data_IF_674891767534
#
_entry.id   IF_674891767534
#
_cell.length_a   1.000
_cell.length_b   1.000
_cell.length_c   1.000
_cell.angle_alpha   90.00
_cell.angle_beta   90.00
_cell.angle_gamma   90.00
#
_symmetry.space_group_name_H-M   'P 1'
#
loop_
_entity.id
_entity.type
_entity.pdbx_description
1 polymer ?
#
# COMPACT_ATOMS: atom_id res chain seq x y z
N UNK A 1 4.19 1.96 8.60
CA UNK A 1 2.54 2.36 9.26
C UNK A 1 1.42 2.54 8.12
N UNK A 2 0.66 2.31 8.40
CA UNK A 2 -0.33 2.17 7.25
C UNK A 2 -1.34 3.58 7.42
N UNK A 3 -1.59 4.49 6.83
CA UNK A 3 -2.47 5.72 7.38
C UNK A 3 -3.25 6.06 6.46
N UNK A 4 -4.34 6.01 6.97
CA UNK A 4 -5.91 6.00 5.77
C UNK A 4 -6.31 7.25 6.69
N UNK A 5 -6.62 8.35 5.67
CA UNK A 5 -6.88 9.82 5.53
C UNK A 5 -8.92 9.41 4.60
N UNK A 6 -9.46 10.12 5.65
CA UNK A 6 -11.20 9.74 5.39
C UNK A 6 -11.86 10.37 6.22
N UNK A 7 -12.98 11.32 5.60
CA UNK A 7 -14.31 11.66 6.39
C UNK A 7 -15.22 10.69 6.74
N UNK A 8 -15.59 9.29 6.40
CA UNK A 8 -15.85 8.24 6.61
C UNK A 8 -15.25 7.16 7.27
N UNK A 9 -15.19 8.00 8.30
CA UNK A 9 -14.43 6.54 9.70
C UNK A 9 -15.16 5.70 9.88
N UNK A 10 -16.95 6.07 9.82
CA UNK A 10 -17.59 4.74 10.10
C UNK A 10 -17.98 3.78 9.27
N UNK A 11 -17.49 4.26 7.79
CA UNK A 11 -17.46 3.04 7.14
C UNK A 11 -15.95 1.90 7.22
N UNK A 12 -15.07 2.42 8.46
CA UNK A 12 -13.89 1.42 8.43
C UNK A 12 -14.25 0.91 9.75
N UNK A 13 -15.46 1.16 10.38
CA UNK A 13 -15.97 0.36 12.15
C UNK A 13 -15.74 -0.98 12.19
N UNK A 14 -14.95 -1.51 13.18
CA UNK A 14 -14.57 -3.01 12.82
C UNK A 14 -13.44 -3.72 12.27
N UNK A 15 -12.63 -2.72 11.90
CA UNK A 15 -10.77 -2.86 11.92
C UNK A 15 -10.30 -3.16 13.53
N UNK A 16 -10.16 -4.30 13.61
CA UNK A 16 -9.22 -4.92 14.94
C UNK A 16 -7.91 -4.08 14.52
N UNK A 17 -7.66 -3.22 16.22
CA UNK A 17 -6.11 -2.62 16.10
C UNK A 17 -5.77 -1.49 15.29
N UNK A 18 -6.93 -0.94 14.83
CA UNK A 18 -6.57 0.56 14.04
C UNK A 18 -7.03 1.42 15.03
N UNK A 19 -6.30 2.94 15.00
CA UNK A 19 -5.97 3.57 15.69
C UNK A 19 -6.73 4.74 15.28
N UNK A 20 -8.07 5.05 15.73
CA UNK A 20 -9.16 5.92 14.83
C UNK A 20 -8.71 7.49 15.98
N UNK A 21 -8.18 8.60 14.98
CA UNK A 21 -8.13 9.53 16.00
C UNK A 21 -8.35 11.17 15.02
N UNK A 22 -8.75 12.26 15.49
CA UNK A 22 -8.90 13.47 14.80
C UNK A 22 -7.14 13.87 14.40
N UNK A 23 -7.09 14.76 13.75
CA UNK A 23 -5.61 15.59 13.36
C UNK A 23 -5.10 16.03 14.21
N UNK A 24 -6.45 16.40 15.58
CA UNK A 24 -5.64 17.30 16.57
C UNK A 24 -5.36 16.32 17.65
N UNK A 25 -5.37 15.33 17.47
CA UNK A 25 -5.04 14.29 18.24
C UNK A 25 -3.65 13.32 17.56
N UNK A 26 -3.12 13.93 16.98
CA UNK A 26 -2.52 13.04 15.96
C UNK A 26 -0.74 13.09 17.48
N UNK A 27 -0.78 14.32 17.82
CA UNK A 27 0.32 14.52 18.89
C UNK A 27 0.51 12.97 20.04
N UNK A 28 -0.84 12.05 20.20
CA UNK A 28 -0.66 11.07 20.89
C UNK A 28 -0.69 9.36 20.44
N UNK A 29 0.14 10.05 18.95
CA UNK A 29 0.33 8.46 18.32
C UNK A 29 1.66 9.04 18.44
N UNK A 30 2.46 7.72 18.56
CA UNK A 30 3.93 7.70 19.14
C UNK A 30 4.42 7.72 16.88
N UNK A 31 5.00 8.47 16.89
CA UNK A 31 5.43 8.69 14.73
C UNK A 31 6.17 7.06 14.80
N UNK A 32 7.07 6.60 15.56
CA UNK A 32 7.83 5.81 15.05
C UNK A 32 7.46 4.21 15.09
N UNK A 33 6.12 3.83 15.92
CA UNK A 33 5.60 2.42 15.88
C UNK A 33 4.58 2.22 14.78
N UNK A 34 4.83 0.79 14.86
CA UNK A 34 4.11 -0.05 13.59
C UNK A 34 2.98 0.51 14.48
N UNK A 35 1.91 1.18 13.22
CA UNK A 35 -0.08 1.12 13.82
C UNK A 35 -0.51 1.20 12.34
N UNK A 36 -1.74 0.71 12.44
CA UNK A 36 -2.64 0.81 11.25
C UNK A 36 -3.41 2.14 12.17
N UNK A 37 -3.41 3.26 11.76
CA UNK A 37 -3.94 4.78 12.11
C UNK A 37 -5.12 5.45 10.57
N UNK A 38 -6.34 5.53 11.50
CA UNK A 38 -6.96 6.00 10.88
C UNK A 38 -7.36 7.72 11.03
N UNK A 39 -7.28 8.58 10.41
CA UNK A 39 -7.36 9.86 10.34
C UNK A 39 -8.78 10.27 9.80
N UNK A 40 -9.69 10.92 10.76
CA UNK A 40 -10.85 11.45 10.72
C UNK A 40 -10.98 12.88 9.94
N UNK A 41 -10.40 12.83 8.62
CA UNK A 41 -10.26 14.51 7.69
C UNK A 41 -10.52 13.69 6.54
N UNK A 42 -10.51 14.86 5.67
CA UNK A 42 -11.04 14.96 4.10
C UNK A 42 -9.72 14.75 3.49
N UNK A 43 -8.50 15.77 3.37
CA UNK A 43 -7.32 15.64 3.04
C UNK A 43 -6.13 15.88 4.29
N UNK A 44 -5.09 15.49 4.08
CA UNK A 44 -3.90 15.90 4.50
C UNK A 44 -3.67 17.62 5.44
N UNK A 45 -3.55 18.15 6.17
CA UNK A 45 -3.17 19.47 6.93
C UNK A 45 -1.94 19.22 7.43
N UNK A 46 -1.69 20.19 7.95
CA UNK A 46 -0.82 20.75 8.67
C UNK A 46 -0.34 19.82 9.67
N UNK A 47 -1.12 19.80 10.95
CA UNK A 47 -0.85 18.24 11.60
C UNK A 47 -0.70 17.41 11.47
N UNK A 48 -1.16 16.43 10.29
CA UNK A 48 -0.62 15.10 9.46
C UNK A 48 0.82 15.30 8.71
N UNK A 49 1.14 16.55 8.52
CA UNK A 49 2.38 16.98 7.66
C UNK A 49 3.39 17.16 9.08
N UNK A 50 2.97 18.02 9.73
CA UNK A 50 4.34 18.22 11.08
C UNK A 50 4.37 16.75 11.79
N UNK A 51 3.24 15.55 12.03
CA UNK A 51 3.75 14.33 12.45
C UNK A 51 4.18 13.66 11.53
N UNK A 52 3.95 13.49 10.33
CA UNK A 52 4.62 12.61 9.74
C UNK A 52 6.18 13.24 9.22
N UNK A 53 6.08 13.99 9.02
CA UNK A 53 7.72 14.88 8.72
C UNK A 53 8.75 14.03 10.54
N UNK A 54 8.02 14.00 11.40
CA UNK A 54 8.76 13.02 12.59
C UNK A 54 9.48 11.39 11.90
N UNK A 55 8.49 11.07 11.13
CA UNK A 55 9.04 9.71 10.96
C UNK A 55 10.21 9.64 9.82
N UNK A 56 10.60 8.48 10.72
CA UNK A 56 12.15 8.11 10.22
C UNK A 56 11.54 7.07 8.75
N UNK A 57 10.87 6.17 9.18
CA UNK A 57 10.06 5.05 8.57
C UNK A 57 8.86 5.63 7.43
N UNK A 58 9.27 5.12 6.21
CA UNK A 58 8.09 5.19 5.11
C UNK A 58 6.90 5.38 5.34
N UNK A 59 5.76 5.64 5.23
CA UNK A 59 4.50 5.34 5.39
C UNK A 59 3.64 4.95 4.23
N UNK A 60 2.29 4.28 3.91
CA UNK A 60 1.34 4.03 3.11
C UNK A 60 0.47 4.72 3.03
N UNK A 61 0.25 5.87 2.23
CA UNK A 61 -1.24 6.08 2.62
C UNK A 61 -2.24 5.82 2.12
N UNK A 62 -3.62 5.70 2.59
CA UNK A 62 -4.44 5.67 1.58
C UNK A 62 -5.60 6.40 1.56
N UNK A 63 -6.10 7.37 0.94
CA UNK A 63 -6.93 8.45 0.68
C UNK A 63 -8.24 8.29 0.41
N UNK A 64 -8.84 8.80 1.36
CA UNK A 64 -10.66 8.68 0.67
C UNK A 64 -10.41 9.43 -1.05
N UNK A 65 -11.40 8.92 -2.02
CA UNK A 65 -11.16 9.90 -2.90
C UNK A 65 -11.72 11.11 -2.56
N UNK A 66 -10.78 12.02 -3.22
CA UNK A 66 -10.96 13.31 -2.97
C UNK A 66 -11.26 13.97 -4.55
N UNK A 67 -11.88 14.73 -4.66
CA UNK A 67 -13.23 15.34 -5.53
C UNK A 67 -11.52 16.28 -6.48
N UNK A 68 -10.66 15.86 -5.77
CA UNK A 68 -9.45 16.69 -6.52
C UNK A 68 -8.50 16.35 -7.62
N UNK A 69 -8.32 16.77 -8.28
CA UNK A 69 -7.05 16.07 -9.38
C UNK A 69 -6.05 15.39 -8.82
N UNK A 70 -5.61 14.64 -9.93
CA UNK A 70 -4.44 13.32 -8.85
C UNK A 70 -3.40 14.22 -8.77
N UNK A 71 -2.16 14.68 -9.63
CA UNK A 71 -1.63 15.75 -8.93
C UNK A 71 -1.82 16.42 -7.67
N UNK A 72 -2.46 17.28 -7.90
CA UNK A 72 -3.26 18.03 -6.49
C UNK A 72 -2.65 17.22 -5.40
N UNK A 73 -3.32 16.11 -5.28
CA UNK A 73 -2.91 15.06 -4.52
C UNK A 73 -1.97 14.67 -3.80
N UNK A 74 -0.87 14.18 -4.91
CA UNK A 74 0.58 14.45 -4.76
C UNK A 74 1.30 15.39 -4.28
N UNK A 75 0.66 16.65 -4.52
CA UNK A 75 1.71 17.79 -3.60
C UNK A 75 0.86 17.68 -2.15
N UNK A 76 0.19 16.96 -1.55
CA UNK A 76 0.11 17.02 -0.14
C UNK A 76 0.74 15.78 0.42
N UNK A 77 2.01 15.53 -0.47
CA UNK A 77 2.30 13.50 0.69
C UNK A 77 3.62 13.64 0.20
N UNK A 78 4.44 14.01 0.98
CA UNK A 78 5.97 13.96 1.41
C UNK A 78 6.50 13.12 0.33
N UNK A 79 7.41 13.28 -0.65
CA UNK A 79 7.96 12.77 -1.30
C UNK A 79 8.88 10.86 -0.47
N UNK A 80 8.92 11.23 0.68
CA UNK A 80 9.37 9.84 1.98
C UNK A 80 8.40 8.97 1.89
N UNK A 81 7.42 9.35 1.50
CA UNK A 81 5.72 8.60 1.62
C UNK A 81 5.06 8.02 0.22
N UNK A 82 4.70 7.23 0.53
CA UNK A 82 4.00 6.64 -0.87
C UNK A 82 1.93 6.61 -0.56
N UNK A 83 1.42 7.27 -1.46
CA UNK A 83 -0.05 7.11 -1.58
C UNK A 83 -0.82 6.12 -2.60
N UNK A 84 -2.23 5.53 -1.99
CA UNK A 84 -3.15 5.59 -3.16
C UNK A 84 -4.47 5.82 -2.94
N UNK A 85 -5.16 5.70 -3.86
CA UNK A 85 -6.29 6.59 -3.90
C UNK A 85 -7.55 5.65 -4.25
N UNK A 86 -8.89 5.55 -3.47
CA UNK A 86 -9.98 5.27 -3.09
C UNK A 86 -9.86 4.69 -4.36
N UNK A 87 -10.26 5.01 -5.36
CA UNK A 87 -10.00 5.20 -6.75
C UNK A 87 -9.62 3.86 -7.81
N UNK A 88 -8.58 3.81 -7.02
CA UNK A 88 -7.67 2.83 -7.01
C UNK A 88 -7.59 1.42 -6.46
N UNK A 89 -7.97 1.71 -5.14
CA UNK A 89 -7.76 0.74 -4.41
C UNK A 89 -8.84 0.84 -3.44
N UNK A 90 -9.78 0.06 -2.82
CA UNK A 90 -10.85 0.32 -1.61
C UNK A 90 -10.12 0.44 -0.25
N UNK A 91 -10.56 0.93 0.84
CA UNK A 91 -10.14 0.66 2.21
C UNK A 91 -10.04 -0.52 2.46
N UNK A 92 -11.25 -1.40 2.10
CA UNK A 92 -10.98 -2.64 2.78
C UNK A 92 -10.01 -3.62 2.38
N UNK A 93 -9.89 -3.13 0.83
CA UNK A 93 -9.05 -3.70 0.36
C UNK A 93 -7.15 -3.48 0.44
N UNK A 94 -7.10 -2.34 0.59
CA UNK A 94 -5.86 -1.87 1.20
C UNK A 94 -5.48 -2.28 2.84
N UNK A 95 -6.71 -2.47 3.46
CA UNK A 95 -6.16 -3.16 4.76
C UNK A 95 -5.71 -4.64 4.36
N UNK A 96 -6.73 -5.03 4.19
CA UNK A 96 -6.84 -6.81 3.55
C UNK A 96 -5.24 -7.45 3.05
N UNK A 97 -4.89 -6.30 2.04
CA UNK A 97 -3.49 -6.60 1.57
C UNK A 97 -2.45 -6.24 2.22
N UNK A 98 -2.30 -5.07 2.64
CA UNK A 98 -0.98 -4.23 3.07
C UNK A 98 -0.84 -4.44 4.67
N UNK A 99 -2.03 -4.63 5.53
CA UNK A 99 -1.90 -5.13 6.72
C UNK A 99 -1.19 -6.22 7.20
N UNK A 100 -1.32 -7.48 6.28
CA UNK A 100 -0.93 -8.54 7.16
C UNK A 100 0.80 -8.60 6.49
N UNK A 101 0.99 -7.98 5.28
CA UNK A 101 2.28 -7.76 5.17
C UNK A 101 3.22 -6.47 5.92
N UNK A 102 2.47 -5.70 6.38
CA UNK A 102 3.21 -4.75 7.05
C UNK A 102 3.49 -4.95 8.60
N UNK A 103 2.39 -5.49 9.24
CA UNK A 103 1.93 -5.83 10.41
C UNK A 103 2.44 -7.39 10.82
N UNK A 104 2.40 -8.13 9.76
CA UNK A 104 2.31 -9.83 10.11
C UNK A 104 3.98 -9.66 10.23
N UNK A 105 4.62 -9.26 9.56
CA UNK A 105 6.31 -9.20 10.34
C UNK A 105 6.68 -8.72 11.46
N UNK A 106 5.74 -7.84 11.79
CA UNK A 106 6.33 -7.62 13.60
C UNK A 106 5.28 -7.81 14.82
N UNK A 107 4.10 -9.03 14.02
CA UNK A 107 3.16 -9.65 15.14
C UNK A 107 3.79 -11.02 14.83
N UNK A 108 3.99 -11.99 15.68
CA UNK A 108 4.82 -13.15 15.46
C UNK A 108 3.23 -14.51 15.55
N UNK A 109 2.07 -13.61 15.13
CA UNK A 109 0.63 -14.84 14.40
C UNK A 109 0.32 -14.18 13.48
N UNK A 110 0.99 -14.02 12.54
CA UNK A 110 0.59 -13.50 11.50
C UNK A 110 0.75 -14.84 10.38
N UNK A 111 -0.33 -15.27 9.53
CA UNK A 111 -0.30 -16.74 8.64
C UNK A 111 0.77 -16.68 8.08
N UNK A 112 1.21 -17.63 7.67
CA UNK A 112 2.50 -17.47 6.56
C UNK A 112 2.64 -16.76 5.19
N UNK A 113 3.39 -15.32 5.54
CA UNK A 113 3.25 -14.57 4.42
C UNK A 113 4.56 -14.38 3.47
N UNK A 114 4.93 -15.10 2.36
CA UNK A 114 5.77 -15.04 1.88
C UNK A 114 6.17 -13.81 1.39
N UNK A 115 6.91 -12.84 1.51
CA UNK A 115 7.44 -11.86 0.96
C UNK A 115 8.92 -12.53 0.51
N UNK A 116 8.92 -11.75 -0.53
CA UNK A 116 10.32 -12.19 -1.15
C UNK A 116 11.16 -10.84 -1.64
N UNK A 117 10.88 -9.86 -0.46
CA UNK A 117 11.97 -8.98 0.01
C UNK A 117 11.95 -9.00 1.28
N UNK A 118 13.33 -8.44 1.73
CA UNK A 118 13.28 -8.11 3.15
C UNK A 118 12.97 -6.66 3.65
N UNK A 119 12.54 -6.76 5.17
CA UNK A 119 11.99 -5.61 5.68
C UNK A 119 13.24 -4.53 5.54
N UNK A 120 12.56 -3.44 5.28
CA UNK A 120 13.21 -2.31 5.13
C UNK A 120 13.75 -2.05 2.85
N UNK A 121 13.48 -3.03 2.57
CA UNK A 121 13.49 -2.94 1.00
C UNK A 121 11.55 -2.90 0.47
N UNK A 122 10.91 -2.77 1.04
CA UNK A 122 9.65 -2.36 1.21
C UNK A 122 9.92 -0.66 1.27
N UNK A 123 10.00 -0.76 2.04
CA UNK A 123 10.11 0.91 2.21
C UNK A 123 11.02 1.60 1.17
N UNK A 124 11.95 0.93 0.72
CA UNK A 124 12.75 1.86 -0.01
C UNK A 124 12.23 1.81 -0.87
N UNK A 125 11.77 0.63 -1.61
CA UNK A 125 10.67 0.68 -2.86
C UNK A 125 9.47 1.92 -2.62
N UNK A 126 8.81 2.03 -1.71
CA UNK A 126 7.19 2.71 -1.33
C UNK A 126 8.17 4.44 -1.31
N UNK A 127 9.53 4.67 -0.96
CA UNK A 127 10.46 5.81 -1.30
C UNK A 127 10.33 6.10 -2.52
N UNK A 128 10.19 5.50 -3.42
CA UNK A 128 11.04 5.42 -5.07
C UNK A 128 9.69 5.43 -5.72
N UNK A 129 8.48 4.86 -4.62
CA UNK A 129 7.13 4.98 -5.60
C UNK A 129 6.22 6.26 -4.67
N UNK A 130 5.98 7.30 -5.51
CA UNK A 130 5.40 8.21 -4.93
C UNK A 130 3.38 7.86 -4.58
N UNK A 131 3.07 6.86 -5.75
CA UNK A 131 1.65 6.30 -5.91
C UNK A 131 1.87 4.96 -5.85
N UNK A 132 1.06 4.33 -5.56
CA UNK A 132 0.74 3.38 -5.57
C UNK A 132 -0.78 3.11 -6.27
N UNK A 133 -0.81 1.86 -7.21
CA UNK A 133 -2.39 1.94 -8.23
C UNK A 133 -2.55 0.14 -8.45
N UNK A 134 -3.71 -0.42 -8.21
CA UNK A 134 -3.95 -2.08 -8.67
C UNK A 134 -4.63 -1.60 -10.12
N UNK A 135 -3.01 -2.67 -10.83
CA UNK A 135 -4.28 -3.21 -12.01
C UNK A 135 -4.74 -4.61 -12.39
N UNK A 136 -5.68 -5.23 -12.39
CA UNK A 136 -6.21 -6.19 -12.78
C UNK A 136 -4.94 -6.96 -13.96
N UNK A 137 -4.51 -8.08 -13.73
CA UNK A 137 -3.68 -8.94 -14.58
C UNK A 137 -3.85 -8.77 -16.51
N UNK A 138 -5.55 -8.89 -16.51
CA UNK A 138 -6.11 -8.37 -17.75
C UNK A 138 -5.76 -7.39 -18.49
N UNK A 139 -6.20 -6.47 -18.02
CA UNK A 139 -5.86 -5.23 -17.75
C UNK A 139 -4.59 -4.31 -18.47
N UNK A 140 -3.29 -5.29 -17.75
CA UNK A 140 -2.02 -4.98 -18.30
C UNK A 140 -2.16 -4.45 -19.70
N UNK A 141 -1.83 -3.27 -20.28
CA UNK A 141 -1.52 -3.30 -21.33
C UNK A 141 -0.07 -2.52 -22.13
N UNK A 142 0.68 -3.49 -22.58
CA UNK A 142 2.34 -2.65 -22.71
C UNK A 142 2.46 -1.76 -22.95
N UNK A 143 1.53 -0.47 -23.71
CA UNK A 143 1.54 0.62 -24.44
C UNK A 143 1.08 1.33 -22.29
N UNK A 144 0.73 0.87 -21.15
CA UNK A 144 0.43 1.80 -20.29
C UNK A 144 1.37 1.28 -19.26
N UNK A 145 2.71 1.34 -19.30
CA UNK A 145 3.76 1.30 -18.61
C UNK A 145 4.31 2.73 -17.90
N UNK A 146 3.32 3.29 -16.99
CA UNK A 146 2.98 4.02 -16.53
C UNK A 146 3.63 4.11 -14.81
N UNK A 147 4.27 5.07 -14.45
CA UNK A 147 5.16 5.26 -13.51
C UNK A 147 4.89 4.87 -12.34
N UNK A 148 5.80 3.90 -11.56
CA UNK A 148 5.26 3.73 -9.96
C UNK A 148 3.96 2.75 -10.22
N UNK A 149 3.22 1.92 -10.58
CA UNK A 149 2.30 1.42 -10.57
C UNK A 149 2.44 0.11 -9.26
N UNK A 150 1.81 -0.45 -8.46
CA UNK A 150 1.76 -1.70 -8.26
C UNK A 150 0.98 -2.75 -9.13
N UNK A 151 1.50 -3.77 -9.51
CA UNK A 151 0.36 -4.40 -10.54
C UNK A 151 -0.74 -5.65 -9.49
N UNK A 152 -1.47 -5.72 -9.79
CA UNK A 152 -2.44 -7.10 -9.10
C UNK A 152 -2.78 -8.04 -9.50
N UNK A 153 -2.47 -9.46 -9.60
CA UNK A 153 -3.12 -10.68 -9.98
C UNK A 153 -4.16 -11.20 -8.66
N UNK A 154 -5.10 -10.71 -9.22
CA UNK A 154 -6.37 -11.90 -8.57
C UNK A 154 -6.07 -13.16 -8.92
N UNK A 155 -5.97 -14.24 -7.98
CA UNK A 155 -6.03 -15.75 -7.97
C UNK A 155 -7.47 -15.71 -7.95
N UNK A 156 -8.11 -16.07 -9.36
CA UNK A 156 -9.10 -16.56 -9.53
C UNK A 156 -8.62 -18.50 -9.48
N UNK A 157 -7.05 -18.11 -9.76
CA UNK A 157 -6.22 -19.42 -9.61
C UNK A 157 -5.48 -20.46 -8.51
N UNK A 158 -5.94 -20.33 -7.65
CA UNK A 158 -5.42 -20.81 -6.02
C UNK A 158 -4.47 -22.28 -6.56
N UNK A 159 -4.59 -22.82 -7.58
CA UNK A 159 -3.67 -24.15 -8.16
C UNK A 159 -2.25 -24.05 -8.72
N UNK A 160 -1.87 -22.43 -8.33
CA UNK A 160 -0.02 -22.25 -8.98
C UNK A 160 0.61 -22.32 -7.92
N UNK A 161 1.79 -23.34 -8.21
CA UNK A 161 2.97 -22.96 -6.85
C UNK A 161 3.40 -21.46 -7.09
N UNK A 162 4.43 -21.33 -5.92
CA UNK A 162 5.17 -20.13 -5.77
C UNK A 162 6.02 -19.81 -6.91
N UNK A 163 6.61 -21.13 -7.67
CA UNK A 163 7.89 -21.00 -8.36
C UNK A 163 6.98 -20.68 -9.76
N UNK A 164 6.08 -20.94 -9.83
CA UNK A 164 5.12 -20.18 -10.89
C UNK A 164 4.29 -19.15 -11.18
N UNK A 165 4.36 -18.69 -10.04
CA UNK A 165 4.27 -17.26 -9.58
C UNK A 165 5.26 -16.02 -9.95
N UNK A 166 6.79 -16.58 -9.41
CA UNK A 166 7.95 -16.51 -9.91
C UNK A 166 7.88 -16.03 -10.83
N UNK A 167 8.09 -17.07 -11.88
CA UNK A 167 8.33 -17.27 -13.51
C UNK A 167 7.35 -16.24 -14.28
N UNK A 168 5.87 -16.25 -13.83
CA UNK A 168 5.14 -15.35 -14.25
C UNK A 168 5.06 -14.17 -14.26
N UNK A 169 5.72 -13.34 -12.90
CA UNK A 169 6.20 -12.62 -12.51
C UNK A 169 7.75 -11.85 -13.51
N UNK A 170 8.44 -12.62 -13.51
CA UNK A 170 10.05 -12.32 -14.35
C UNK A 170 9.33 -12.35 -15.68
N UNK A 171 8.29 -13.02 -16.40
CA UNK A 171 8.09 -12.94 -17.80
C UNK A 171 6.87 -11.56 -17.56
N UNK A 172 6.09 -11.08 -17.01
CA UNK A 172 5.81 -9.84 -17.15
C UNK A 172 6.79 -8.97 -16.83
N UNK A 173 8.03 -8.62 -16.28
CA UNK A 173 8.85 -7.33 -16.13
C UNK A 173 9.67 -7.26 -17.07
N UNK A 174 9.89 -8.92 -17.79
CA UNK A 174 10.28 -8.54 -19.03
C UNK A 174 9.64 -7.79 -20.40
N UNK A 175 8.51 -8.18 -20.04
CA UNK A 175 7.36 -7.64 -21.05
C UNK A 175 7.39 -6.14 -20.92
N UNK A 176 7.15 -5.76 -19.96
CA UNK A 176 6.90 -4.22 -19.40
C UNK A 176 7.93 -3.38 -19.54
N UNK A 177 9.10 -4.04 -19.46
CA UNK A 177 10.09 -3.25 -19.49
C UNK A 177 10.96 -3.33 -18.14
N UNK A 178 10.14 -3.17 -16.98
CA UNK A 178 10.53 -2.70 -15.73
C UNK A 178 11.98 -3.49 -15.49
N UNK A 179 12.87 -2.55 -14.81
CA UNK A 179 13.88 -2.27 -14.08
C UNK A 179 13.74 -3.34 -12.63
N UNK A 180 12.68 -3.41 -11.91
CA UNK A 180 13.01 -4.06 -10.79
C UNK A 180 11.35 -4.86 -10.32
N UNK A 181 11.29 -5.79 -9.69
CA UNK A 181 10.16 -6.32 -9.49
C UNK A 181 10.00 -7.10 -7.67
N UNK A 182 8.91 -6.93 -7.55
CA UNK A 182 8.96 -7.61 -5.90
C UNK A 182 7.75 -8.49 -5.90
N UNK A 183 7.82 -9.52 -5.27
CA UNK A 183 6.75 -10.69 -5.32
C UNK A 183 6.14 -10.42 -3.64
N UNK A 184 5.22 -9.93 -3.68
CA UNK A 184 3.99 -9.96 -2.36
C UNK A 184 3.13 -11.00 -2.55
N UNK A 185 3.36 -12.88 -1.98
CA UNK A 185 2.16 -13.63 -1.67
C UNK A 185 1.63 -13.21 -0.68
N UNK A 186 0.79 -13.50 -0.45
CA UNK A 186 -0.43 -14.04 0.86
C UNK A 186 -1.14 -15.06 0.71
N UNK A 187 -0.65 -16.06 1.88
CA UNK A 187 -1.43 -17.28 1.86
C UNK A 187 -3.03 -17.21 2.44
N UNK A 188 -3.59 -16.32 2.81
CA UNK A 188 -4.88 -15.79 2.26
C UNK A 188 -5.32 -15.93 0.71
N UNK A 189 -6.84 -16.86 1.70
CA UNK A 189 -7.59 -17.87 0.59
C UNK A 189 -7.70 -16.81 -1.23
N UNK A 190 -7.44 -15.84 -1.82
CA UNK A 190 -7.59 -15.15 -2.62
C UNK A 190 -6.71 -13.88 -2.91
N UNK A 191 -5.66 -14.11 -2.76
CA UNK A 191 -4.50 -13.20 -3.46
C UNK A 191 -2.82 -13.75 -3.10
N UNK A 192 -2.38 -13.80 -4.81
CA UNK A 192 -1.09 -13.37 -4.89
C UNK A 192 -0.64 -12.06 -5.39
N UNK A 193 0.48 -11.79 -4.73
CA UNK A 193 0.54 -10.04 -5.72
C UNK A 193 1.42 -10.04 -6.32
N UNK A 194 2.24 -9.09 -7.05
CA UNK A 194 3.47 -8.68 -7.74
C UNK A 194 3.46 -7.66 -8.22
N UNK A 195 4.24 -6.73 -7.24
CA UNK A 195 5.15 -5.82 -7.15
C UNK A 195 5.80 -5.19 -8.47
N UNK A 196 5.30 -4.28 -9.37
CA UNK A 196 6.60 -4.07 -10.77
C UNK A 196 7.18 -2.38 -10.00
N UNK A 197 8.55 -2.25 -10.33
CA UNK A 197 9.06 -1.11 -9.62
C UNK A 197 10.46 -0.54 -10.94
N UNK A 198 10.75 0.54 -11.16
CA UNK A 198 11.66 1.14 -12.37
C UNK A 198 12.62 1.40 -11.14
#
# INVERSE_FOLDING_TARGET
MLLLITEKVVELEGIENAIVRSAAELCYIQPQGPALVIIDIKLPNAAVLEWVSKRTRATLWWLASTNLPHDSVLEYVPAQHCCVQQTHMDASEFIRLLSPHYFGRLFDDTPDCILSITPGELEQQLIRCRELVLIPEHEILPTQAIWAYLYWFTSSTLNMSIEEYEQRGVKLKHDLGAVQMCCLMSNLPFSSFVMLLR
#
